data_IF_060628749633
#
_entry.id   IF_060628749633
#
_cell.length_a   1.000
_cell.length_b   1.000
_cell.length_c   1.000
_cell.angle_alpha   90.00
_cell.angle_beta   90.00
_cell.angle_gamma   90.00
#
_symmetry.space_group_name_H-M   'P 1'
#
loop_
_entity.id
_entity.type
_entity.pdbx_description
1 polymer ?
#
# COMPACT_ATOMS: atom_id res chain seq x y z
N UNK A 1 -15.23 16.13 -5.01
CA UNK A 1 -15.06 14.80 -4.63
C UNK A 1 -16.40 13.92 -4.66
N UNK A 2 -16.26 12.39 -4.95
CA UNK A 2 -17.54 11.21 -4.68
C UNK A 2 -17.60 10.70 -3.75
N UNK A 3 -17.99 10.60 -2.42
CA UNK A 3 -18.11 9.11 -2.15
C UNK A 3 -19.51 8.60 -2.13
N UNK A 4 -18.90 7.21 -1.40
CA UNK A 4 -20.16 6.05 -1.60
C UNK A 4 -21.57 6.69 -1.01
N UNK A 5 -22.28 6.34 -1.18
CA UNK A 5 -23.82 6.77 -0.55
C UNK A 5 -24.44 5.87 0.29
N UNK A 6 -23.59 4.56 0.77
CA UNK A 6 -23.59 3.59 1.60
C UNK A 6 -22.74 4.26 2.82
N UNK A 7 -22.02 5.08 3.16
CA UNK A 7 -21.04 5.40 4.05
C UNK A 7 -21.75 7.34 4.00
N UNK A 8 -22.93 7.74 3.20
CA UNK A 8 -23.38 9.04 3.68
C UNK A 8 -24.44 9.63 4.42
N UNK A 9 -25.18 8.54 4.92
CA UNK A 9 -26.30 8.47 5.86
C UNK A 9 -25.96 8.88 6.78
N UNK A 10 -26.11 9.72 7.56
CA UNK A 10 -26.81 10.21 8.96
C UNK A 10 -26.70 12.15 9.13
N UNK A 11 -27.73 12.87 9.08
CA UNK A 11 -28.18 13.67 9.60
C UNK A 11 -27.79 13.49 11.40
N UNK A 12 -27.39 14.18 12.59
CA UNK A 12 -27.78 13.93 13.71
C UNK A 12 -29.15 14.01 13.95
N UNK A 13 -29.15 12.88 14.70
CA UNK A 13 -31.01 12.77 15.31
C UNK A 13 -30.33 13.97 16.38
N UNK A 14 -31.66 14.00 16.94
CA UNK A 14 -32.48 14.78 17.88
C UNK A 14 -31.55 14.45 19.23
N UNK A 15 -31.15 13.16 19.67
CA UNK A 15 -30.64 12.85 20.72
C UNK A 15 -29.50 13.55 20.38
N UNK A 16 -28.90 13.19 19.49
CA UNK A 16 -27.00 13.45 19.08
C UNK A 16 -27.05 15.15 19.41
N UNK A 17 -28.18 15.48 18.82
CA UNK A 17 -27.99 17.16 18.99
C UNK A 17 -28.03 17.37 20.09
N UNK A 18 -29.11 17.34 20.95
CA UNK A 18 -29.44 17.88 22.56
C UNK A 18 -28.29 17.00 23.37
N UNK A 19 -27.81 16.33 22.81
CA UNK A 19 -26.14 15.61 23.74
C UNK A 19 -25.34 16.60 23.48
N UNK A 20 -25.09 16.79 22.16
CA UNK A 20 -23.76 17.93 21.82
C UNK A 20 -23.82 19.43 22.61
N UNK A 21 -25.36 20.05 22.67
CA UNK A 21 -25.79 20.88 23.46
C UNK A 21 -25.43 20.64 25.21
N UNK A 22 -25.74 19.75 25.65
CA UNK A 22 -25.86 19.58 26.94
C UNK A 22 -24.04 19.38 26.93
N UNK A 23 -23.57 19.17 26.35
CA UNK A 23 -22.21 18.91 26.52
C UNK A 23 -21.71 19.95 26.56
N UNK A 24 -21.72 20.94 25.45
CA UNK A 24 -21.40 22.18 25.28
C UNK A 24 -21.41 23.18 26.48
N UNK A 25 -22.71 22.85 27.22
CA UNK A 25 -22.91 23.30 28.49
C UNK A 25 -22.05 22.91 29.67
N UNK A 26 -21.03 22.26 29.44
CA UNK A 26 -20.16 21.96 30.75
C UNK A 26 -21.19 20.52 31.41
N UNK A 27 -22.67 20.38 31.01
CA UNK A 27 -23.45 18.93 31.37
C UNK A 27 -22.76 17.83 31.26
N UNK A 28 -21.92 17.02 31.99
CA UNK A 28 -21.92 15.48 32.19
C UNK A 28 -23.08 14.46 32.11
N UNK A 29 -22.97 14.38 31.27
CA UNK A 29 -24.30 12.78 30.57
C UNK A 29 -23.81 11.73 30.81
N UNK A 30 -24.57 11.15 32.06
CA UNK A 30 -24.17 9.95 32.12
C UNK A 30 -24.74 8.64 31.46
N UNK A 31 -23.88 7.52 30.52
CA UNK A 31 -24.32 6.34 30.14
C UNK A 31 -25.30 5.02 30.92
N UNK A 32 -26.64 5.16 30.24
CA UNK A 32 -27.37 4.54 30.86
C UNK A 32 -27.64 3.26 30.07
N UNK A 33 -26.78 2.97 28.85
CA UNK A 33 -26.65 1.53 28.18
C UNK A 33 -24.53 1.50 27.94
N UNK A 34 -23.93 1.91 29.24
CA UNK A 34 -22.56 1.65 28.90
C UNK A 34 -22.53 0.09 29.24
N UNK A 35 -22.14 -0.40 28.21
CA UNK A 35 -21.92 -1.81 28.32
C UNK A 35 -20.63 -2.49 27.96
N UNK A 36 -19.85 -1.83 28.33
CA UNK A 36 -18.07 -1.64 28.44
C UNK A 36 -17.89 -2.33 29.96
N UNK A 37 -17.59 -4.03 29.64
CA UNK A 37 -17.17 -4.39 31.21
C UNK A 37 -16.05 -3.65 31.48
N UNK A 38 -15.14 -3.49 30.64
CA UNK A 38 -13.52 -3.44 30.87
C UNK A 38 -13.66 -2.09 32.23
N UNK A 39 -14.90 -0.86 32.06
CA UNK A 39 -14.78 0.44 32.75
C UNK A 39 -15.65 0.40 33.67
N UNK A 40 -15.80 -0.99 34.15
CA UNK A 40 -17.03 -1.71 35.65
C UNK A 40 -15.53 -2.72 36.16
N UNK A 41 -14.42 -2.59 35.80
CA UNK A 41 -13.38 -3.96 36.40
C UNK A 41 -13.49 -5.58 36.50
N UNK A 42 -14.85 -5.48 35.37
CA UNK A 42 -14.91 -6.98 34.82
C UNK A 42 -13.83 -7.72 33.96
N UNK A 43 -13.32 -6.92 33.56
CA UNK A 43 -12.17 -7.43 32.86
C UNK A 43 -11.08 -8.43 33.55
N UNK A 44 -10.71 -9.30 32.72
CA UNK A 44 -9.60 -10.22 33.45
C UNK A 44 -8.09 -9.87 33.86
N UNK A 45 -7.94 -10.08 34.98
CA UNK A 45 -6.43 -9.12 35.58
C UNK A 45 -5.23 -9.40 34.72
N UNK A 46 -4.87 -10.12 33.80
CA UNK A 46 -4.14 -10.40 32.74
C UNK A 46 -4.69 -9.56 31.43
N UNK A 47 -5.57 -9.05 31.04
CA UNK A 47 -5.98 -7.79 30.11
C UNK A 47 -6.77 -6.70 30.92
N UNK A 48 -5.62 -5.90 31.76
CA UNK A 48 -5.85 -4.89 32.40
C UNK A 48 -6.48 -3.49 32.13
N UNK A 49 -6.15 -3.63 30.35
CA UNK A 49 -6.69 -2.43 30.19
C UNK A 49 -8.58 -1.96 29.85
N UNK A 50 -8.71 -0.80 29.78
CA UNK A 50 -10.08 -0.24 29.60
C UNK A 50 -10.36 0.00 28.05
N UNK A 51 -10.99 -0.48 27.47
CA UNK A 51 -11.86 -0.38 25.84
C UNK A 51 -11.98 1.08 25.90
N UNK A 52 -11.51 1.75 24.68
CA UNK A 52 -11.87 2.99 24.00
C UNK A 52 -12.58 2.69 23.27
N UNK A 53 -13.31 3.19 22.43
CA UNK A 53 -14.38 2.73 21.60
C UNK A 53 -13.81 4.51 20.69
N UNK A 54 -12.37 3.78 20.18
CA UNK A 54 -11.60 5.33 19.22
C UNK A 54 -11.61 4.51 17.73
N UNK A 55 -13.01 4.75 16.78
CA UNK A 55 -12.33 3.91 15.71
C UNK A 55 -11.29 4.00 14.43
N UNK A 56 -10.47 5.13 15.05
CA UNK A 56 -9.19 5.34 14.13
C UNK A 56 -8.34 4.32 14.74
N UNK A 57 -8.24 3.83 15.71
CA UNK A 57 -7.19 3.10 16.79
C UNK A 57 -7.08 3.78 17.56
N UNK A 58 -5.98 3.53 18.86
CA UNK A 58 -6.02 3.99 20.09
C UNK A 58 -5.22 5.34 19.89
N UNK A 59 -5.27 6.41 20.37
CA UNK A 59 -5.27 7.72 20.72
C UNK A 59 -3.67 8.28 20.42
N UNK A 60 -3.09 7.36 21.54
CA UNK A 60 -1.47 7.56 21.98
C UNK A 60 -0.67 6.54 20.73
N UNK A 61 -1.13 5.84 20.32
CA UNK A 61 -0.52 4.60 19.27
C UNK A 61 -0.51 5.73 17.83
N UNK A 62 -1.57 6.33 17.66
CA UNK A 62 -1.95 7.43 16.29
C UNK A 62 -1.04 8.37 16.70
N UNK A 63 -0.43 9.41 18.01
CA UNK A 63 0.29 9.99 18.18
C UNK A 63 2.06 10.10 18.18
N UNK A 64 2.24 8.23 18.47
CA UNK A 64 3.75 7.92 18.03
C UNK A 64 3.63 7.36 16.46
N UNK A 65 2.95 7.08 16.09
CA UNK A 65 3.16 6.74 14.53
C UNK A 65 2.80 8.87 13.81
N UNK A 66 2.53 9.23 13.98
CA UNK A 66 2.19 10.67 13.66
C UNK A 66 3.51 11.21 13.63
N UNK A 67 4.16 11.53 15.31
CA UNK A 67 5.50 11.56 15.59
C UNK A 67 6.36 11.09 14.70
N UNK A 68 6.80 9.91 14.45
CA UNK A 68 7.44 8.93 13.44
C UNK A 68 7.60 9.51 12.03
N UNK A 69 6.13 9.47 11.56
CA UNK A 69 5.86 10.26 10.19
C UNK A 69 6.28 11.49 9.70
N UNK A 70 6.20 12.59 10.96
CA UNK A 70 6.58 13.85 10.78
C UNK A 70 8.80 13.95 11.06
N UNK A 71 9.04 12.97 11.51
CA UNK A 71 10.28 12.68 11.50
C UNK A 71 11.05 11.88 10.29
N UNK A 72 10.45 11.31 9.60
CA UNK A 72 10.55 10.43 8.52
C UNK A 72 10.41 11.99 7.02
N UNK A 73 9.53 12.52 7.59
CA UNK A 73 9.30 13.28 6.38
C UNK A 73 10.57 14.12 6.21
N UNK A 74 10.82 14.66 7.81
CA UNK A 74 12.15 15.82 7.78
C UNK A 74 13.63 15.07 7.27
N UNK A 75 13.68 14.35 6.80
CA UNK A 75 14.91 13.02 6.86
C UNK A 75 14.77 12.99 4.70
N UNK A 76 13.41 13.05 4.23
CA UNK A 76 13.15 13.14 3.23
C UNK A 76 13.33 14.11 2.08
N UNK A 77 13.98 15.42 2.84
CA UNK A 77 14.29 16.44 2.05
C UNK A 77 13.02 17.25 1.76
N UNK A 78 11.65 16.56 1.92
CA UNK A 78 10.09 17.27 1.65
C UNK A 78 10.16 18.47 2.29
N UNK A 79 11.10 19.57 1.16
CA UNK A 79 11.06 21.37 1.53
C UNK A 79 9.60 21.38 1.76
N UNK A 80 8.72 22.17 2.77
CA UNK A 80 7.25 22.28 3.36
C UNK A 80 6.66 21.23 3.73
N UNK A 81 7.20 20.07 3.92
CA UNK A 81 6.17 19.16 4.87
C UNK A 81 5.88 19.49 5.94
N UNK A 82 4.37 19.31 6.34
CA UNK A 82 3.59 19.79 7.56
C UNK A 82 3.84 18.60 8.68
N UNK A 83 3.50 18.94 9.68
CA UNK A 83 3.34 18.05 10.90
C UNK A 83 2.23 16.86 10.43
N UNK A 84 2.43 15.70 10.77
CA UNK A 84 1.17 14.58 10.46
C UNK A 84 0.23 14.68 11.49
N UNK A 85 -0.57 14.88 11.40
CA UNK A 85 -1.81 15.30 12.49
C UNK A 85 -2.25 14.03 12.74
N UNK A 86 -2.23 12.87 13.95
CA UNK A 86 -2.28 12.05 14.52
C UNK A 86 -4.43 11.88 14.14
N UNK A 87 -4.61 13.03 14.11
CA UNK A 87 -6.45 12.79 13.52
C UNK A 87 -6.57 12.62 11.78
N UNK A 88 -5.63 12.49 11.02
CA UNK A 88 -5.61 12.16 9.55
C UNK A 88 -5.05 10.37 9.21
N UNK A 89 -4.62 9.87 10.87
CA UNK A 89 -4.38 8.38 10.60
C UNK A 89 -5.37 7.67 11.22
N UNK A 90 -5.79 6.73 10.38
CA UNK A 90 -6.58 5.00 10.96
C UNK A 90 -5.28 4.22 10.99
N UNK A 91 -5.41 3.04 12.08
CA UNK A 91 -4.57 2.23 12.28
C UNK A 91 -5.77 0.46 12.25
N UNK A 92 -4.93 0.11 11.20
CA UNK A 92 -5.49 -1.36 10.63
C UNK A 92 -4.69 -2.31 10.61
N UNK A 93 -5.60 -3.50 10.87
CA UNK A 93 -5.16 -5.11 10.47
C UNK A 93 -3.87 -5.06 9.79
N UNK A 94 -3.97 -4.21 8.52
CA UNK A 94 -3.18 -5.00 7.39
C UNK A 94 -3.65 -3.33 5.97
N UNK A 95 -3.07 -3.48 5.19
CA UNK A 95 -3.09 -2.41 3.91
C UNK A 95 -4.51 -2.89 2.95
N UNK A 96 -4.81 -4.63 2.94
CA UNK A 96 -5.39 -5.42 2.33
C UNK A 96 -6.92 -4.60 3.22
N UNK A 97 -7.24 -4.30 4.50
CA UNK A 97 -8.22 -3.95 5.03
C UNK A 97 -8.46 -2.21 4.38
N UNK A 98 -7.13 -1.51 4.44
CA UNK A 98 -7.30 -0.91 3.89
C UNK A 98 -8.05 -0.06 2.43
N UNK A 99 -7.41 -1.33 1.71
CA UNK A 99 -8.29 -1.19 0.08
C UNK A 99 -9.48 -1.20 -0.01
N UNK A 100 -10.08 -2.58 0.79
CA UNK A 100 -11.75 -2.16 1.18
C UNK A 100 -12.43 -1.23 1.83
N UNK A 101 -11.92 -1.15 2.65
CA UNK A 101 -12.26 0.32 3.44
C UNK A 101 -12.51 1.13 2.48
N UNK A 102 -11.08 1.66 1.75
CA UNK A 102 -11.30 3.30 0.92
C UNK A 102 -12.54 2.46 -0.28
N UNK A 103 -12.46 1.30 -0.97
CA UNK A 103 -13.41 0.95 -2.13
C UNK A 103 -14.88 1.23 -1.55
N UNK A 104 -15.11 0.87 -0.13
CA UNK A 104 -16.41 1.04 0.63
C UNK A 104 -16.78 2.52 0.89
N UNK A 105 -15.60 3.16 0.79
CA UNK A 105 -15.78 4.83 1.23
C UNK A 105 -16.07 5.56 -0.22
N UNK A 106 -15.40 5.23 -1.44
CA UNK A 106 -14.92 6.05 -2.63
C UNK A 106 -16.36 5.70 -3.93
N UNK A 107 -16.71 4.17 -3.56
CA UNK A 107 -17.66 3.48 -4.65
C UNK A 107 -18.46 3.17 -4.45
N UNK A 108 -19.57 3.09 -4.81
CA UNK A 108 -20.75 2.03 -4.89
C UNK A 108 -20.57 0.64 -5.55
N UNK A 109 -21.55 -0.12 -5.42
CA UNK A 109 -21.21 -1.56 -6.45
C UNK A 109 -21.68 -1.22 -7.62
N UNK A 110 -20.79 -1.24 -8.88
CA UNK A 110 -20.72 -1.08 -10.07
C UNK A 110 -19.82 0.26 -10.61
N UNK A 111 -19.60 0.60 -9.22
CA UNK A 111 -18.16 1.82 -9.87
C UNK A 111 -16.95 1.39 -10.22
N UNK A 112 -15.83 2.21 -10.54
CA UNK A 112 -15.13 1.27 -10.88
C UNK A 112 -13.29 1.69 -10.00
N UNK A 113 -12.40 1.59 -10.29
CA UNK A 113 -11.09 2.18 -9.90
C UNK A 113 -10.38 1.69 -10.96
N UNK A 114 -9.15 3.01 -11.07
CA UNK A 114 -7.46 2.71 -11.88
C UNK A 114 -7.05 1.62 -10.95
N UNK A 115 -6.19 0.85 -11.94
CA UNK A 115 -5.33 0.03 -10.98
C UNK A 115 -3.81 -0.48 -12.50
N UNK A 116 -2.92 -0.53 -11.72
CA UNK A 116 -1.53 -0.91 -12.69
C UNK A 116 -1.47 -1.75 -12.99
N UNK A 117 -1.02 -1.60 -14.42
CA UNK A 117 -0.71 -3.52 -15.10
C UNK A 117 0.51 -3.45 -15.87
N UNK A 118 1.66 -4.08 -15.04
CA UNK A 118 1.72 -4.73 -14.34
C UNK A 118 1.46 -4.47 -13.17
N UNK A 119 1.12 -5.35 -12.37
CA UNK A 119 0.39 -5.15 -11.14
C UNK A 119 0.35 -6.19 -9.79
N UNK A 120 0.09 -5.91 -8.45
CA UNK A 120 -0.37 -6.48 -7.95
C UNK A 120 -1.51 -7.27 -7.59
N UNK A 121 -1.87 -8.56 -8.03
CA UNK A 121 -3.18 -9.04 -7.97
C UNK A 121 -4.46 -9.44 -7.00
N UNK A 122 -4.02 -8.50 -5.76
CA UNK A 122 -4.68 -8.92 -4.50
C UNK A 122 -5.52 -7.45 -4.82
N UNK A 123 -5.32 -6.19 -5.48
CA UNK A 123 -5.90 -4.97 -5.53
C UNK A 123 -7.80 -5.74 -6.39
N UNK A 124 -7.20 -6.79 -7.79
CA UNK A 124 -8.49 -6.93 -8.43
C UNK A 124 -9.45 -7.52 -7.31
N UNK A 125 -8.49 -9.05 -6.75
CA UNK A 125 -9.20 -9.79 -5.86
C UNK A 125 -10.32 -8.74 -5.05
N UNK A 126 -9.62 -7.88 -3.98
CA UNK A 126 -10.29 -6.92 -2.88
C UNK A 126 -11.36 -6.77 -3.86
N UNK A 127 -11.32 -5.52 -4.97
CA UNK A 127 -12.42 -5.09 -5.85
C UNK A 127 -13.46 -5.74 -5.64
N UNK A 128 -12.85 -6.95 -6.78
CA UNK A 128 -14.22 -8.40 -6.58
C UNK A 128 -15.39 -8.43 -5.09
N UNK A 129 -14.62 -8.53 -4.25
CA UNK A 129 -15.20 -8.40 -2.99
C UNK A 129 -16.32 -7.62 -2.44
N UNK A 130 -15.51 -6.21 -2.95
CA UNK A 130 -16.51 -5.05 -2.65
C UNK A 130 -17.16 -4.57 -3.71
N UNK A 131 -17.99 -5.85 -4.64
CA UNK A 131 -18.48 -5.38 -6.43
C UNK A 131 -17.67 -4.09 -6.89
N UNK A 132 -16.83 -3.63 -7.14
CA UNK A 132 -16.27 -2.37 -7.48
C UNK A 132 -14.99 -3.35 -8.71
N UNK A 133 -15.22 -2.38 -9.77
CA UNK A 133 -14.94 -3.12 -11.09
C UNK A 133 -13.26 -2.48 -10.74
N UNK A 134 -11.94 -3.56 -11.40
CA UNK A 134 -10.71 -2.66 -11.95
C UNK A 134 -11.06 -2.33 -13.04
N UNK A 135 -10.24 -0.83 -13.49
CA UNK A 135 -9.89 -0.63 -15.38
C UNK A 135 -8.07 -0.27 -15.13
N UNK A 136 -7.81 -1.19 -15.98
CA UNK A 136 -6.29 -1.14 -15.65
C UNK A 136 -5.79 -0.08 -16.55
N UNK A 137 -4.75 0.68 -16.15
CA UNK A 137 -3.75 1.71 -16.90
C UNK A 137 -2.66 1.07 -16.46
N UNK A 138 -1.29 1.60 -17.86
CA UNK A 138 -0.37 0.55 -18.08
C UNK A 138 1.06 1.20 -17.72
N UNK A 139 1.79 0.30 -17.19
CA UNK A 139 3.30 0.41 -17.05
C UNK A 139 3.68 -0.02 -18.26
N UNK A 140 4.78 0.58 -18.77
CA UNK A 140 5.49 0.24 -20.01
C UNK A 140 6.78 0.57 -20.11
N UNK A 141 7.95 -0.60 -20.54
CA UNK A 141 9.28 -1.12 -20.00
C UNK A 141 10.10 -0.71 -21.47
N UNK A 142 10.53 0.46 -21.12
CA UNK A 142 11.51 1.00 -22.15
C UNK A 142 13.19 1.38 -21.57
N UNK A 143 13.58 0.38 -20.82
CA UNK A 143 14.73 0.63 -20.23
C UNK A 143 14.41 1.20 -18.65
N UNK A 144 13.79 1.40 -18.38
CA UNK A 144 12.85 1.60 -17.24
C UNK A 144 11.19 1.56 -17.35
N UNK A 145 10.90 0.97 -15.94
CA UNK A 145 9.30 1.08 -16.44
C UNK A 145 9.08 2.83 -16.14
N UNK A 146 7.94 2.98 -16.76
CA UNK A 146 7.07 4.64 -16.85
C UNK A 146 5.69 4.37 -16.71
N UNK A 147 5.12 5.35 -16.05
CA UNK A 147 3.24 5.08 -15.87
C UNK A 147 3.15 5.46 -17.35
N UNK A 148 2.12 5.07 -17.87
CA UNK A 148 1.51 5.17 -19.32
C UNK A 148 0.43 6.56 -19.28
N UNK A 149 0.73 7.36 -19.23
CA UNK A 149 -0.46 8.53 -18.45
C UNK A 149 -1.67 8.62 -19.64
N UNK A 150 -1.50 8.07 -21.10
CA UNK A 150 -2.49 7.98 -22.37
C UNK A 150 -3.67 7.23 -21.80
N UNK A 151 -2.77 6.20 -21.15
CA UNK A 151 -3.90 5.07 -20.73
C UNK A 151 -5.11 5.65 -19.73
N UNK A 152 -4.42 5.96 -18.28
CA UNK A 152 -5.31 6.71 -17.75
C UNK A 152 -6.02 7.75 -17.84
N UNK A 153 -5.67 8.56 -18.69
CA UNK A 153 -6.26 9.80 -19.45
C UNK A 153 -7.54 8.87 -20.49
N UNK A 154 -7.32 7.83 -21.18
CA UNK A 154 -8.26 7.12 -22.41
C UNK A 154 -9.42 6.78 -21.11
N UNK A 155 -8.75 5.99 -20.04
CA UNK A 155 -9.99 5.72 -19.20
C UNK A 155 -10.77 6.54 -18.61
N UNK A 156 -10.27 7.81 -18.15
CA UNK A 156 -10.70 8.74 -17.02
C UNK A 156 -11.83 9.72 -18.41
N UNK A 157 -11.50 9.93 -19.52
CA UNK A 157 -12.23 10.74 -20.63
C UNK A 157 -12.90 9.77 -21.43
N UNK A 158 -12.77 8.06 -21.29
CA UNK A 158 -13.77 7.60 -21.77
C UNK A 158 -15.37 7.22 -21.16
N UNK A 159 -16.07 6.15 -21.92
CA UNK A 159 -17.50 6.10 -21.42
C UNK A 159 -17.59 5.63 -19.85
N UNK A 160 -16.44 4.50 -19.70
CA UNK A 160 -16.41 4.30 -17.75
C UNK A 160 -15.77 5.49 -17.16
N UNK A 161 -15.58 6.65 -17.70
CA UNK A 161 -14.80 7.86 -16.39
C UNK A 161 -15.58 8.47 -15.86
N UNK A 162 -16.83 8.77 -15.86
CA UNK A 162 -17.87 8.82 -14.60
C UNK A 162 -18.11 8.10 -13.65
N UNK A 163 -17.64 7.10 -13.99
CA UNK A 163 -17.78 5.52 -12.54
C UNK A 163 -16.17 5.42 -11.92
N UNK A 164 -15.26 5.76 -12.24
CA UNK A 164 -13.99 5.52 -12.08
C UNK A 164 -13.84 6.97 -10.61
N UNK A 165 -13.70 6.40 -9.51
CA UNK A 165 -13.58 6.96 -8.06
C UNK A 165 -12.32 7.01 -7.61
N UNK A 166 -11.27 6.45 -7.96
CA UNK A 166 -10.03 6.41 -7.03
C UNK A 166 -9.12 5.86 -8.39
N UNK A 167 -7.79 5.65 -8.10
CA UNK A 167 -6.83 5.79 -8.91
C UNK A 167 -6.04 4.77 -8.19
N UNK A 168 -5.21 3.57 -7.93
CA UNK A 168 -4.27 3.05 -7.11
C UNK A 168 -3.32 2.90 -7.90
N UNK A 169 -2.47 4.03 -6.93
CA UNK A 169 -0.67 3.71 -7.39
C UNK A 169 0.11 2.89 -5.94
N UNK A 170 0.73 2.13 -6.87
CA UNK A 170 1.43 1.08 -6.13
C UNK A 170 3.26 2.11 -6.22
N UNK A 171 3.82 2.62 -5.03
CA UNK A 171 5.23 3.01 -5.41
C UNK A 171 6.13 2.89 -4.11
N UNK A 172 7.15 2.07 -4.48
CA UNK A 172 7.69 1.25 -5.87
C UNK A 172 6.28 0.15 -6.36
N UNK A 173 6.18 0.25 -7.15
CA UNK A 173 5.24 -0.86 -7.86
C UNK A 173 5.62 -2.10 -7.73
N UNK A 174 4.84 -3.09 -7.58
CA UNK A 174 5.03 -4.95 -7.61
C UNK A 174 4.25 -5.25 -8.62
N UNK A 175 4.87 -6.16 -9.49
CA UNK A 175 6.76 -6.36 -9.30
C UNK A 175 7.58 -5.99 -9.75
N UNK A 176 7.37 -4.76 -10.40
CA UNK A 176 7.98 -4.16 -11.20
C UNK A 176 9.41 -3.68 -10.49
N UNK A 177 9.03 -2.79 -9.42
CA UNK A 177 10.02 -2.24 -8.58
C UNK A 177 9.94 -0.74 -8.74
N UNK A 178 9.05 0.03 -10.05
CA UNK A 178 9.43 1.25 -10.31
C UNK A 178 8.33 2.36 -9.27
N UNK A 179 9.49 3.24 -9.10
CA UNK A 179 8.33 4.16 -8.46
C UNK A 179 7.76 5.13 -9.04
N UNK A 180 6.71 6.01 -8.77
CA UNK A 180 6.20 7.23 -10.06
C UNK A 180 7.64 8.28 -9.98
N UNK A 181 7.81 8.83 -11.27
CA UNK A 181 8.62 9.92 -11.51
C UNK A 181 8.55 10.76 -11.28
N UNK A 182 8.98 12.00 -11.32
CA UNK A 182 8.76 13.41 -11.03
C UNK A 182 7.65 14.42 -11.75
N UNK A 183 7.82 13.99 -13.22
CA UNK A 183 6.99 14.14 -13.96
C UNK A 183 5.84 13.90 -14.72
N UNK A 184 5.71 12.28 -14.31
CA UNK A 184 4.38 11.57 -14.35
C UNK A 184 3.47 11.74 -12.82
N UNK A 185 4.22 12.15 -11.95
CA UNK A 185 3.88 12.28 -10.55
C UNK A 185 3.07 13.98 -10.80
N UNK A 186 3.28 14.89 -11.33
CA UNK A 186 2.58 16.17 -11.80
C UNK A 186 1.82 15.95 -12.38
N UNK A 187 1.87 15.42 -13.72
CA UNK A 187 0.88 14.91 -14.80
C UNK A 187 -0.41 14.01 -14.10
N UNK A 188 -0.18 13.19 -13.15
CA UNK A 188 -1.14 12.27 -12.75
C UNK A 188 -2.19 12.95 -11.83
N UNK A 189 -1.49 14.06 -10.50
CA UNK A 189 -2.17 14.62 -9.82
C UNK A 189 -3.26 15.82 -10.40
N UNK A 190 -2.49 15.94 -11.98
CA UNK A 190 -3.35 17.14 -12.71
C UNK A 190 -4.60 16.48 -13.20
N UNK A 191 -4.44 15.30 -14.03
CA UNK A 191 -5.31 14.07 -13.96
C UNK A 191 -6.47 14.40 -12.67
N UNK A 192 -5.83 13.87 -11.68
CA UNK A 192 -6.79 12.88 -10.68
C UNK A 192 -7.42 14.12 -10.21
N UNK A 193 -7.07 15.90 -10.05
CA UNK A 193 -7.59 16.77 -9.90
C UNK A 193 -8.76 17.16 -10.63
N UNK A 194 -8.22 17.00 -12.07
CA UNK A 194 -9.37 17.77 -13.17
C UNK A 194 -10.96 16.62 -13.04
N UNK A 195 -10.52 15.42 -12.96
CA UNK A 195 -11.44 14.59 -12.93
C UNK A 195 -12.33 14.18 -11.63
N UNK A 196 -11.51 14.23 -10.31
CA UNK A 196 -12.37 14.24 -8.71
C UNK A 196 -12.06 13.00 -8.57
N UNK A 197 -10.88 12.39 -9.00
CA UNK A 197 -10.61 10.94 -8.60
C UNK A 197 -9.40 11.08 -7.70
N UNK A 198 -9.73 9.89 -6.21
CA UNK A 198 -8.85 10.28 -5.33
C UNK A 198 -7.73 9.40 -5.65
N UNK A 199 -6.56 9.34 -5.18
CA UNK A 199 -5.43 8.28 -4.90
C UNK A 199 -4.94 7.69 -3.71
N UNK A 200 -5.32 6.85 -3.84
CA UNK A 200 -4.98 5.32 -2.98
C UNK A 200 -3.62 4.81 -3.04
N UNK A 201 -2.78 5.48 -2.18
CA UNK A 201 -0.92 5.28 -2.99
C UNK A 201 -0.53 4.38 -1.52
N UNK A 202 -0.46 3.05 -2.49
CA UNK A 202 0.41 1.92 -1.53
C UNK A 202 1.52 2.38 -1.70
N UNK A 203 2.52 2.44 -0.39
CA UNK A 203 3.73 2.49 -0.77
C UNK A 203 4.84 2.34 0.58
N UNK A 204 4.24 1.02 0.98
CA UNK A 204 4.91 0.19 1.93
C UNK A 204 6.78 -0.37 1.53
N UNK A 205 6.54 0.06 0.26
CA UNK A 205 7.96 -0.63 -0.53
C UNK A 205 8.94 0.41 -0.52
N UNK A 206 8.70 1.80 0.08
CA UNK A 206 9.00 3.05 -0.13
C UNK A 206 10.17 3.37 0.03
N UNK A 207 10.65 2.60 1.09
CA UNK A 207 12.03 2.24 2.23
C UNK A 207 13.03 1.31 1.94
N UNK A 208 12.81 1.16 0.34
CA UNK A 208 13.25 0.10 0.12
C UNK A 208 14.08 0.56 -1.97
N UNK A 209 14.85 1.66 -1.74
CA UNK A 209 15.50 1.87 -2.66
C UNK A 209 16.56 1.06 -3.46
N UNK A 210 16.59 0.57 -4.53
CA UNK A 210 17.63 0.04 -5.62
C UNK A 210 18.80 0.22 -5.88
N UNK A 211 17.86 0.99 -7.36
CA UNK A 211 18.38 2.07 -8.46
C UNK A 211 17.99 3.09 -8.12
N UNK A 212 19.35 4.41 -8.31
CA UNK A 212 19.15 5.80 -8.07
C UNK A 212 17.79 6.23 -9.10
N UNK A 213 16.66 7.09 -8.24
CA UNK A 213 15.77 7.84 -9.18
C UNK A 213 15.61 9.18 -8.00
N UNK A 214 16.34 10.16 -8.76
CA UNK A 214 16.56 11.29 -8.36
C UNK A 214 15.17 11.96 -8.17
N UNK A 215 14.60 12.99 -6.66
CA UNK A 215 13.59 13.26 -6.70
C UNK A 215 11.82 12.37 -6.82
N UNK A 216 12.42 11.34 -6.23
CA UNK A 216 11.38 10.17 -6.21
C UNK A 216 11.12 10.96 -4.63
N UNK A 217 9.91 10.83 -4.26
CA UNK A 217 8.82 11.18 -3.21
C UNK A 217 7.75 10.53 -2.84
N UNK A 218 6.93 10.32 -1.97
CA UNK A 218 5.84 9.90 -1.61
C UNK A 218 4.38 10.69 -1.61
N UNK A 219 3.44 9.83 -1.63
CA UNK A 219 2.18 10.69 -2.23
C UNK A 219 1.52 10.92 -0.60
N UNK A 220 2.08 10.77 0.39
CA UNK A 220 1.88 10.75 1.61
C UNK A 220 2.11 12.03 1.90
N UNK A 221 0.92 13.39 2.03
CA UNK A 221 0.83 14.41 2.41
C UNK A 221 0.46 15.26 1.48
N UNK A 222 0.01 14.94 0.14
CA UNK A 222 -0.11 15.40 -1.04
C UNK A 222 -1.22 16.16 -0.64
N UNK A 223 -1.35 17.81 -1.03
CA UNK A 223 -2.74 18.50 -0.53
C UNK A 223 -3.61 18.82 -1.88
N UNK A 224 -3.29 18.65 -3.07
CA UNK A 224 -3.70 18.84 -4.12
C UNK A 224 -5.03 18.09 -4.19
N UNK A 225 -4.70 17.07 -4.60
CA UNK A 225 -5.53 15.87 -4.50
C UNK A 225 -6.01 14.64 -3.83
N UNK A 226 -7.24 14.40 -2.80
CA UNK A 226 -8.04 13.87 -1.92
C UNK A 226 -6.35 12.41 -1.94
N UNK A 227 -5.95 11.92 -0.82
CA UNK A 227 -4.85 10.65 -1.06
C UNK A 227 -4.77 10.05 0.32
N UNK A 228 -5.00 8.74 0.22
CA UNK A 228 -5.07 8.07 1.27
C UNK A 228 -3.76 7.02 0.98
N UNK A 229 -2.89 7.55 1.98
CA UNK A 229 -1.65 6.83 1.51
C UNK A 229 -1.50 5.78 2.44
N UNK A 230 -0.80 4.36 1.91
CA UNK A 230 -0.59 3.58 2.81
C UNK A 230 0.30 2.69 3.15
N UNK A 231 0.70 2.39 4.28
CA UNK A 231 2.16 2.07 5.23
C UNK A 231 1.99 0.87 5.93
N UNK A 232 3.11 -0.21 6.38
CA UNK A 232 2.53 -0.62 7.36
C UNK A 232 4.09 -1.39 7.61
N UNK A 233 3.56 -2.47 9.12
CA UNK A 233 4.71 -2.96 9.21
C UNK A 233 5.45 -4.29 8.67
N UNK A 234 4.23 -4.76 7.87
CA UNK A 234 4.98 -6.17 7.12
C UNK A 234 6.09 -5.56 6.23
N UNK A 235 6.47 -4.47 5.91
CA UNK A 235 7.51 -4.33 4.69
C UNK A 235 7.94 -3.34 5.82
N UNK A 236 7.63 -2.69 6.89
CA UNK A 236 8.83 -1.46 7.43
C UNK A 236 9.18 -2.07 8.65
N UNK A 237 9.27 -3.08 9.24
CA UNK A 237 9.62 -4.12 10.24
C UNK A 237 10.10 -5.31 9.68
N UNK A 238 9.80 -5.75 8.40
CA UNK A 238 9.92 -7.13 8.16
C UNK A 238 9.30 -8.14 8.83
N UNK A 239 7.80 -7.97 9.41
CA UNK A 239 6.97 -8.44 10.19
C UNK A 239 5.31 -8.77 9.37
N UNK A 240 5.55 -9.00 8.51
CA UNK A 240 3.75 -9.65 7.92
C UNK A 240 3.17 -9.85 9.00
N UNK A 241 3.12 -10.49 10.02
CA UNK A 241 2.61 -11.19 11.47
C UNK A 241 2.60 -10.09 12.80
N UNK A 242 2.69 -9.28 12.18
CA UNK A 242 2.60 -7.91 12.85
C UNK A 242 1.11 -7.69 13.20
N UNK A 243 0.62 -7.59 11.97
CA UNK A 243 -0.96 -7.31 11.27
C UNK A 243 -1.04 -6.07 11.72
N UNK A 244 -0.15 -4.71 11.32
CA UNK A 244 -0.07 -3.60 11.27
C UNK A 244 -0.13 -2.84 10.38
N UNK A 245 -1.49 -2.21 9.43
CA UNK A 245 -1.18 -1.27 8.57
C UNK A 245 -1.05 -0.05 9.06
N UNK A 246 -1.35 0.96 8.39
CA UNK A 246 -2.54 2.97 8.18
C UNK A 246 -2.63 3.41 7.26
N UNK A 247 -3.56 4.09 7.14
CA UNK A 247 -4.65 4.95 6.22
C UNK A 247 -3.94 6.34 6.64
N UNK A 248 -2.92 6.88 6.03
CA UNK A 248 -2.38 8.88 6.28
C UNK A 248 -3.49 9.48 5.29
N UNK A 249 -4.34 10.13 5.52
CA UNK A 249 -5.30 10.84 4.41
C UNK A 249 -4.78 12.26 4.94
N UNK A 250 -4.08 12.97 3.14
CA UNK A 250 -4.12 14.29 2.74
C UNK A 250 -5.13 14.86 1.74
N UNK A 251 -4.98 16.23 1.32
CA UNK A 251 -5.73 16.77 0.33
C UNK A 251 -6.23 17.97 0.63
N UNK A 252 -7.29 18.41 -0.49
CA UNK A 252 -8.11 19.87 0.11
C UNK A 252 -8.82 19.23 1.19
N UNK A 253 -8.58 19.98 1.72
CA UNK A 253 -9.11 20.68 3.42
C UNK A 253 -10.45 20.10 3.30
N UNK A 254 -11.59 20.61 2.87
CA UNK A 254 -12.86 19.70 2.57
C UNK A 254 -13.14 19.00 2.23
N UNK A 255 -12.56 18.37 1.83
CA UNK A 255 -12.47 17.10 0.86
C UNK A 255 -11.66 16.18 1.88
N UNK A 256 -10.96 16.66 3.07
CA UNK A 256 -10.24 16.04 3.91
C UNK A 256 -11.27 15.70 5.23
N UNK A 257 -11.70 16.66 5.33
CA UNK A 257 -13.25 16.15 6.01
C UNK A 257 -14.10 15.55 6.07
N UNK A 258 -14.66 15.64 5.09
CA UNK A 258 -15.90 14.90 4.41
C UNK A 258 -15.20 13.21 4.55
N UNK A 259 -13.95 13.16 3.86
CA UNK A 259 -13.38 12.24 3.55
C UNK A 259 -13.53 11.05 5.43
N UNK A 260 -13.23 11.53 6.69
CA UNK A 260 -13.08 10.87 7.63
C UNK A 260 -14.24 10.99 8.41
N UNK A 261 -15.09 11.86 7.69
CA UNK A 261 -16.87 11.93 8.29
C UNK A 261 -16.87 10.69 7.87
N UNK A 262 -16.70 10.03 6.94
CA UNK A 262 -17.04 8.51 6.13
C UNK A 262 -16.55 7.47 7.05
N UNK A 263 -15.51 7.82 6.61
CA UNK A 263 -14.15 6.54 6.61
C UNK A 263 -14.52 6.41 8.71
N UNK A 264 -14.49 7.91 9.41
CA UNK A 264 -15.28 6.78 10.69
C UNK A 264 -16.38 6.34 10.75
N UNK A 265 -17.52 6.37 9.73
CA UNK A 265 -18.03 5.58 10.86
C UNK A 265 -17.86 4.22 9.91
N UNK A 266 -17.11 3.81 8.66
CA UNK A 266 -16.72 2.07 8.15
C UNK A 266 -15.55 2.14 9.40
N UNK A 267 -14.79 2.64 9.86
CA UNK A 267 -13.97 2.61 11.03
C UNK A 267 -14.22 1.73 12.18
N UNK A 268 -15.66 2.47 12.80
CA UNK A 268 -16.98 2.29 13.61
C UNK A 268 -17.66 0.63 13.54
N UNK A 269 -18.21 0.38 12.57
CA UNK A 269 -18.63 -0.94 12.30
C UNK A 269 -17.58 -2.03 12.29
N UNK A 270 -15.99 -1.99 11.96
CA UNK A 270 -15.14 -2.49 12.17
C UNK A 270 -14.57 -2.93 13.64
N UNK A 271 -15.16 -1.66 14.54
CA UNK A 271 -14.14 -1.57 15.51
C UNK A 271 -12.90 -1.32 15.70
N UNK A 272 -11.96 -0.94 16.70
CA UNK A 272 -10.42 -0.45 16.87
C UNK A 272 -9.57 -1.53 16.59
N UNK A 273 -8.68 -1.38 16.42
CA UNK A 273 -7.77 -2.23 16.26
C UNK A 273 -7.14 -2.55 18.20
N UNK A 274 -7.21 -3.97 17.77
CA UNK A 274 -6.30 -4.81 19.34
C UNK A 274 -5.05 -3.96 20.09
N UNK A 275 -6.07 -3.38 21.13
CA UNK A 275 -5.04 -2.92 21.81
C UNK A 275 -3.56 -3.67 22.24
N UNK A 276 -3.81 -4.76 22.90
CA UNK A 276 -3.05 -5.82 22.36
C UNK A 276 -1.59 -5.39 21.83
N UNK A 277 -1.77 -4.75 20.35
CA UNK A 277 -0.75 -4.95 19.54
C UNK A 277 -0.26 -3.32 19.83
N UNK A 278 -1.76 -2.45 19.95
CA UNK A 278 -0.87 -0.82 20.00
C UNK A 278 -0.80 -0.38 21.06
N UNK A 279 -0.14 -1.20 21.92
CA UNK A 279 0.72 -0.90 23.64
C UNK A 279 2.24 -0.83 23.04
N UNK A 280 2.36 -1.31 21.99
CA UNK A 280 3.35 -1.78 21.89
C UNK A 280 4.53 -1.20 20.38
N UNK A 281 3.30 0.01 19.85
CA UNK A 281 3.41 0.36 18.66
C UNK A 281 4.87 1.90 19.10
N UNK A 282 5.03 2.17 19.81
CA UNK A 282 6.15 3.16 20.13
C UNK A 282 7.59 2.31 19.75
N UNK A 283 7.71 0.96 20.25
CA UNK A 283 8.78 0.02 19.96
C UNK A 283 8.57 -0.56 18.94
N UNK A 284 7.94 -1.06 18.48
CA UNK A 284 7.29 -1.27 17.16
C UNK A 284 8.12 -0.12 15.85
N UNK A 285 7.72 0.92 16.61
CA UNK A 285 8.10 2.22 15.29
C UNK A 285 9.46 2.55 15.46
N UNK A 286 9.75 2.59 16.72
CA UNK A 286 11.79 2.95 16.87
C UNK A 286 12.51 1.86 16.22
N UNK A 287 12.16 0.57 16.30
CA UNK A 287 12.80 -0.07 15.53
C UNK A 287 13.50 0.09 13.84
N UNK A 288 12.03 0.60 13.45
CA UNK A 288 11.76 0.81 11.73
C UNK A 288 13.31 0.52 11.29
N UNK A 289 13.66 1.81 11.69
CA UNK A 289 15.12 2.46 11.22
C UNK A 289 16.03 1.44 10.75
N UNK A 290 16.71 0.90 11.61
CA UNK A 290 17.03 -0.45 12.14
C UNK A 290 16.57 -1.89 11.12
N UNK A 291 15.65 -2.17 10.86
CA UNK A 291 15.30 -3.15 10.34
C UNK A 291 15.23 -2.73 8.98
N UNK A 292 14.64 -1.76 8.53
CA UNK A 292 14.84 -1.13 7.04
C UNK A 292 16.29 -1.26 6.58
N UNK A 293 17.15 -0.94 7.31
CA UNK A 293 18.47 -0.68 6.86
C UNK A 293 19.25 -2.45 6.45
N UNK A 294 18.65 -2.95 7.83
CA UNK A 294 19.41 -4.55 7.53
C UNK A 294 18.73 -5.38 6.23
N UNK A 295 17.16 -5.16 6.29
CA UNK A 295 16.79 -5.60 4.76
C UNK A 295 17.22 -5.08 3.75
N UNK A 296 17.75 -3.44 3.65
CA UNK A 296 18.03 -2.28 2.43
C UNK A 296 19.13 -3.15 2.27
N UNK A 297 20.08 -3.49 2.75
CA UNK A 297 21.55 -4.28 3.15
C UNK A 297 21.70 -5.70 1.90
N UNK A 298 20.71 -6.61 2.32
CA UNK A 298 20.53 -7.80 1.68
C UNK A 298 20.14 -7.29 0.70
N UNK A 299 19.06 -6.72 0.18
CA UNK A 299 18.42 -6.82 -1.12
C UNK A 299 19.50 -6.35 -1.97
N UNK A 300 20.49 -5.14 -1.67
CA UNK A 300 21.20 -4.07 -2.46
C UNK A 300 22.46 -5.42 -2.97
N UNK A 301 22.80 -5.83 -1.49
CA UNK A 301 24.15 -7.20 -1.98
C UNK A 301 23.66 -8.04 -2.89
N UNK A 302 21.99 -8.78 -3.01
CA UNK A 302 21.53 -9.58 -3.62
C UNK A 302 21.58 -9.05 -4.76
N UNK A 303 20.71 -7.65 -5.26
CA UNK A 303 20.80 -7.49 -6.20
C UNK A 303 22.53 -7.22 -7.56
N UNK A 304 23.60 -6.93 -6.61
CA UNK A 304 24.94 -7.10 -6.97
C UNK A 304 25.39 -7.80 -7.27
N UNK A 305 24.85 -9.26 -6.49
CA UNK A 305 25.28 -10.86 -6.85
C UNK A 305 24.52 -10.72 -8.11
N UNK A 306 23.44 -10.62 -8.59
CA UNK A 306 22.58 -10.77 -9.85
C UNK A 306 23.15 -10.67 -10.80
N UNK A 307 23.39 -9.67 -10.86
CA UNK A 307 23.95 -8.56 -12.10
C UNK A 307 25.41 -9.23 -12.28
N UNK A 308 26.13 -9.47 -11.41
CA UNK A 308 27.72 -10.17 -11.48
C UNK A 308 27.41 -11.61 -12.11
N UNK A 309 26.33 -12.22 -11.65
CA UNK A 309 25.84 -13.57 -11.91
C UNK A 309 25.41 -13.58 -13.78
N UNK A 310 24.56 -12.51 -13.54
CA UNK A 310 24.29 -12.25 -15.41
C UNK A 310 25.51 -11.95 -16.28
N UNK A 311 26.07 -10.67 -15.88
CA UNK A 311 27.53 -10.47 -16.22
C UNK A 311 28.69 -11.00 -16.52
N UNK A 312 28.45 -12.14 -16.48
CA UNK A 312 29.62 -13.29 -16.43
C UNK A 312 29.40 -13.78 -17.53
N UNK A 313 28.45 -14.20 -18.41
CA UNK A 313 28.48 -14.97 -19.37
C UNK A 313 27.44 -14.30 -20.57
N UNK A 314 27.40 -14.43 -21.71
CA UNK A 314 26.19 -13.86 -22.61
C UNK A 314 25.02 -15.21 -22.12
N UNK A 315 24.25 -14.72 -21.26
CA UNK A 315 23.18 -15.04 -20.53
C UNK A 315 21.78 -14.39 -21.70
N UNK A 316 21.17 -15.31 -21.77
CA UNK A 316 19.55 -15.25 -22.66
C UNK A 316 18.77 -14.69 -21.38
N UNK A 317 19.00 -14.53 -19.90
CA UNK A 317 18.29 -14.40 -19.19
C UNK A 317 18.82 -12.56 -18.55
N UNK A 318 17.77 -11.67 -18.78
CA UNK A 318 18.10 -10.42 -18.01
C UNK A 318 17.51 -9.39 -17.20
N UNK A 319 18.39 -8.90 -16.29
CA UNK A 319 17.23 -8.07 -15.15
C UNK A 319 16.61 -6.71 -15.83
N UNK A 320 15.19 -6.97 -15.60
CA UNK A 320 14.64 -5.29 -15.59
C UNK A 320 14.92 -4.94 -14.83
N UNK A 321 15.43 -3.29 -15.23
CA UNK A 321 16.15 -2.64 -13.95
C UNK A 321 14.69 -2.40 -13.09
N UNK A 322 15.25 -2.41 -11.88
CA UNK A 322 14.59 -2.43 -10.26
C UNK A 322 14.97 -1.21 -9.43
N UNK A 323 13.80 0.22 -9.70
CA UNK A 323 14.20 1.42 -8.91
C UNK A 323 14.02 1.06 -7.35
N UNK A 324 13.12 -0.01 -6.64
CA UNK A 324 13.10 -0.28 -5.48
C UNK A 324 12.05 -1.54 -5.06
N UNK A 325 12.11 -2.29 -3.86
CA UNK A 325 11.23 -2.52 -3.38
C UNK A 325 12.62 -4.01 -2.97
N UNK A 326 11.96 -5.36 -2.88
CA UNK A 326 12.99 -6.31 -2.67
C UNK A 326 12.61 -7.77 -3.47
N UNK A 327 11.72 -6.72 -4.61
CA UNK A 327 11.43 -8.15 -5.74
C UNK A 327 11.94 -7.27 -7.23
N UNK A 328 12.39 -8.30 -7.54
CA UNK A 328 13.11 -7.71 -9.39
C UNK A 328 12.63 -8.68 -10.19
N UNK A 329 12.35 -8.63 -11.81
CA UNK A 329 12.13 -9.39 -12.58
C UNK A 329 13.11 -9.42 -13.15
N UNK A 330 13.30 -11.06 -14.10
CA UNK A 330 13.95 -11.34 -14.97
C UNK A 330 13.13 -11.12 -16.51
N UNK A 331 13.85 -11.15 -17.71
CA UNK A 331 13.25 -11.27 -19.12
C UNK A 331 14.01 -12.34 -19.47
N UNK A 332 13.75 -13.53 -20.26
CA UNK A 332 13.82 -14.45 -20.80
C UNK A 332 13.38 -14.68 -21.73
N UNK A 333 13.81 -15.53 -22.86
CA UNK A 333 13.21 -15.78 -24.02
C UNK A 333 11.74 -16.33 -24.40
N UNK A 334 11.18 -15.65 -24.96
CA UNK A 334 9.27 -15.52 -24.75
C UNK A 334 8.81 -16.88 -25.70
N UNK A 335 9.97 -17.83 -26.25
CA UNK A 335 9.53 -19.03 -26.70
C UNK A 335 9.54 -20.10 -25.65
N UNK A 336 9.92 -19.53 -24.54
CA UNK A 336 9.58 -20.55 -22.96
C UNK A 336 8.60 -20.10 -22.78
N UNK A 337 7.42 -21.56 -22.37
CA UNK A 337 6.31 -20.66 -21.65
C UNK A 337 7.19 -21.10 -19.92
N UNK A 338 6.13 -19.63 -19.44
CA UNK A 338 6.24 -20.05 -17.85
C UNK A 338 6.19 -21.09 -16.94
N UNK A 339 5.07 -21.56 -17.02
CA UNK A 339 4.42 -22.60 -16.04
C UNK A 339 5.38 -24.00 -16.68
N UNK A 340 5.61 -23.86 -17.97
CA UNK A 340 6.57 -25.14 -18.00
C UNK A 340 7.88 -25.26 -17.29
N UNK A 341 8.59 -24.15 -17.42
CA UNK A 341 9.56 -23.61 -16.42
C UNK A 341 9.58 -23.49 -15.30
N UNK A 342 8.59 -22.94 -14.51
CA UNK A 342 8.13 -23.26 -13.42
C UNK A 342 8.04 -25.12 -12.83
N UNK A 343 7.22 -26.25 -13.28
CA UNK A 343 7.42 -27.09 -13.27
C UNK A 343 8.69 -27.68 -13.32
N UNK A 344 9.35 -27.64 -14.07
CA UNK A 344 11.22 -28.01 -14.24
C UNK A 344 11.63 -27.47 -13.02
N UNK A 345 12.08 -26.03 -12.60
CA UNK A 345 12.11 -25.33 -11.37
C UNK A 345 11.78 -26.70 -10.16
N UNK A 346 10.73 -27.21 -10.20
CA UNK A 346 10.02 -27.61 -8.85
C UNK A 346 10.58 -29.33 -9.21
N UNK A 347 10.18 -29.69 -10.41
CA UNK A 347 11.08 -31.35 -10.81
C UNK A 347 12.50 -31.57 -10.27
N UNK A 348 13.17 -30.60 -10.93
CA UNK A 348 14.89 -30.87 -11.45
C UNK A 348 15.62 -30.05 -10.06
N UNK A 349 15.47 -28.76 -9.68
CA UNK A 349 16.20 -28.16 -8.58
C UNK A 349 15.44 -27.87 -7.34
N UNK A 350 14.28 -28.37 -7.41
CA UNK A 350 13.60 -28.61 -6.25
C UNK A 350 13.11 -27.12 -5.81
N UNK A 351 12.95 -26.21 -6.51
CA UNK A 351 12.93 -24.70 -6.72
C UNK A 351 11.24 -24.06 -7.31
N UNK A 352 11.02 -23.28 -6.50
CA UNK A 352 9.17 -22.51 -7.11
C UNK A 352 9.50 -20.91 -7.42
N UNK A 353 8.78 -20.62 -7.65
CA UNK A 353 8.73 -19.12 -8.29
C UNK A 353 7.58 -18.48 -8.86
N UNK A 354 7.02 -17.33 -8.94
CA UNK A 354 5.99 -16.53 -9.41
C UNK A 354 6.37 -16.04 -11.02
N UNK A 355 5.54 -16.59 -12.00
CA UNK A 355 5.76 -16.49 -13.09
C UNK A 355 5.34 -14.81 -13.51
N UNK A 356 5.92 -14.66 -14.91
CA UNK A 356 4.82 -13.24 -14.94
C UNK A 356 3.69 -12.93 -15.26
N UNK A 357 2.17 -14.04 -15.87
CA UNK A 357 1.43 -13.98 -15.73
C UNK A 357 0.54 -13.63 -14.42
N UNK A 358 1.26 -13.94 -13.01
CA UNK A 358 0.65 -13.84 -12.32
C UNK A 358 0.30 -12.23 -11.52
N UNK A 359 1.12 -11.33 -12.99
CA UNK A 359 1.15 -10.00 -12.12
C UNK A 359 0.91 -9.49 -13.62
N UNK A 360 0.04 -9.52 -14.51
CA UNK A 360 -0.32 -9.30 -15.85
C UNK A 360 0.86 -8.86 -16.74
N UNK A 361 1.67 -9.74 -16.67
CA UNK A 361 2.77 -9.44 -17.80
C UNK A 361 2.11 -9.74 -19.00
N UNK A 362 2.58 -9.08 -20.20
CA UNK A 362 2.08 -9.24 -21.53
C UNK A 362 2.33 -10.28 -22.22
N UNK A 363 3.03 -11.22 -21.95
CA UNK A 363 3.20 -12.35 -22.56
C UNK A 363 4.32 -13.05 -21.47
N UNK A 364 4.96 -14.44 -22.45
CA UNK A 364 5.66 -15.34 -21.63
C UNK A 364 7.38 -14.68 -21.62
N UNK A 365 7.71 -15.36 -20.67
CA UNK A 365 9.47 -14.72 -20.59
C UNK A 365 9.71 -14.14 -18.90
N UNK A 366 9.29 -13.82 -18.05
CA UNK A 366 8.83 -13.23 -17.46
C UNK A 366 9.17 -14.23 -15.90
N UNK A 367 10.08 -13.90 -15.07
CA UNK A 367 10.23 -14.16 -13.28
C UNK A 367 10.66 -13.45 -12.56
N UNK A 368 9.50 -13.61 -11.49
CA UNK A 368 9.50 -12.51 -9.94
C UNK A 368 10.80 -13.54 -9.29
N UNK A 369 11.52 -12.34 -8.89
CA UNK A 369 12.44 -13.11 -8.41
C UNK A 369 12.72 -12.40 -6.85
N UNK A 370 13.03 -13.07 -5.65
CA UNK A 370 13.01 -12.54 -4.51
C UNK A 370 14.06 -12.04 -4.29
N UNK A 371 14.85 -10.84 -3.77
CA UNK A 371 16.37 -10.44 -3.07
C UNK A 371 16.52 -10.74 -2.12
N UNK A 372 15.34 -11.15 -0.72
CA UNK A 372 15.38 -11.91 0.47
C UNK A 372 16.50 -12.44 0.91
N UNK A 373 16.75 -13.92 0.25
CA UNK A 373 17.55 -15.19 0.49
C UNK A 373 18.94 -14.70 1.06
N UNK A 374 19.02 -15.78 1.94
CA UNK A 374 20.86 -15.55 2.37
C UNK A 374 21.52 -15.68 1.06
N UNK A 375 22.57 -14.87 0.94
CA UNK A 375 22.98 -14.56 -0.45
C UNK A 375 24.00 -16.02 -1.08
N UNK A 376 24.16 -16.92 -0.47
CA UNK A 376 24.94 -18.36 -0.92
C UNK A 376 23.36 -18.98 -1.41
N UNK A 377 22.71 -19.10 -0.80
CA UNK A 377 21.04 -19.78 -0.97
C UNK A 377 20.84 -19.39 -2.60
N UNK A 378 20.65 -17.42 -2.46
CA UNK A 378 20.18 -16.71 -3.59
C UNK A 378 20.99 -16.81 -4.60
N UNK A 379 22.83 -16.98 -4.64
CA UNK A 379 23.14 -17.16 -5.62
C UNK A 379 23.21 -18.29 -6.63
N UNK A 380 22.84 -19.63 -5.70
CA UNK A 380 22.49 -21.03 -6.53
C UNK A 380 21.33 -21.00 -6.82
N UNK A 381 19.86 -20.34 -6.01
CA UNK A 381 18.71 -20.23 -6.79
C UNK A 381 19.24 -19.46 -8.15
N UNK A 382 19.63 -18.18 -8.36
CA UNK A 382 19.44 -17.87 -9.74
C UNK A 382 20.67 -18.58 -10.75
N UNK A 383 22.02 -19.64 -9.87
CA UNK A 383 22.37 -20.07 -11.10
C UNK A 383 21.28 -21.67 -11.73
N UNK A 384 20.37 -22.01 -10.42
CA UNK A 384 19.42 -22.87 -11.50
C UNK A 384 18.42 -22.44 -12.29
N UNK A 385 18.14 -21.38 -11.82
CA UNK A 385 16.90 -20.69 -12.97
C UNK A 385 17.58 -20.20 -14.32
N UNK A 386 18.94 -19.56 -14.08
CA UNK A 386 19.38 -19.83 -15.70
C UNK A 386 19.94 -20.82 -15.72
N UNK A 387 20.42 -21.95 -15.22
CA UNK A 387 20.39 -23.33 -16.00
C UNK A 387 19.20 -24.47 -16.56
N UNK A 388 17.90 -23.91 -15.71
CA UNK A 388 17.15 -24.45 -16.44
C UNK A 388 16.11 -23.25 -17.43
N UNK A 389 16.48 -22.45 -17.93
CA UNK A 389 16.27 -21.67 -18.84
C UNK A 389 17.00 -21.90 -20.12
N UNK A 390 18.75 -22.10 -19.72
CA UNK A 390 18.94 -22.48 -20.71
C UNK A 390 19.64 -23.52 -21.18
N UNK A 391 18.66 -24.62 -20.44
CA UNK A 391 18.27 -25.85 -20.49
C UNK A 391 16.62 -25.98 -21.72
N UNK A 392 16.09 -25.43 -21.64
CA UNK A 392 14.72 -25.31 -22.47
C UNK A 392 14.96 -24.17 -23.62
N UNK A 393 16.01 -23.43 -24.12
CA UNK A 393 16.78 -23.51 -25.31
C UNK A 393 17.16 -24.48 -26.15
#
# INVERSE_FOLDING_TARGET
MHFSHRTGSDRPNRIALAESEARSQGLKLGRLNDSNPTRFGLAPSFLPQVYEAEPRGARKARQALAEFLTSRQELDENEGAAEVNPDDLYLLSSTSQAYSWLMKLLCDPGDAILEPRPGYPLIESIAGLECVRTIPYRLSYDGSWVLDLATVRQALEGPDGDRIRALVLINPNNPTGSYIHPEERQSLLDLCQRHGVAIIADEVFFDYPLDPLPGRARLAGEDRVLTFALDGFSKSLAAPHAKVGWIQVSGPADQVVEAKRHLDLIADDYLPMSLLISKDMESMLASIPSQTSRVGERVRRNLETLRQLLGQKESCVSLLRPEGGWNVLLRFPEVIDEEELILRLIGSYGLTGQPGYFFDMPGNGYLALSLLPETLEFRRNVDSVVSAIEEML
#
